data_IF_054370609142
#
_entry.id   IF_054370609142
#
_cell.length_a   1.000
_cell.length_b   1.000
_cell.length_c   1.000
_cell.angle_alpha   90.00
_cell.angle_beta   90.00
_cell.angle_gamma   90.00
#
_symmetry.space_group_name_H-M   'P 1'
#
loop_
_entity.id
_entity.type
_entity.pdbx_description
1 polymer ?
#
# COMPACT_ATOMS: atom_id res chain seq x y z
N UNK A 1 -32.84 11.66 93.57
CA UNK A 1 -31.97 12.11 93.82
C UNK A 1 -30.80 11.70 92.76
N UNK A 2 -30.49 12.86 92.27
CA UNK A 2 -28.75 13.38 91.43
C UNK A 2 -28.58 12.36 90.38
N UNK A 3 -28.33 12.95 88.89
CA UNK A 3 -27.66 13.61 88.12
C UNK A 3 -26.33 12.43 88.51
N UNK A 4 -25.77 12.13 86.89
CA UNK A 4 -24.84 13.05 86.31
C UNK A 4 -25.01 12.61 84.21
N UNK A 5 -25.61 13.54 83.51
CA UNK A 5 -24.96 13.72 81.98
C UNK A 5 -23.46 13.25 81.79
N UNK A 6 -22.72 13.12 80.61
CA UNK A 6 -21.59 13.19 80.50
C UNK A 6 -21.69 12.62 78.85
N UNK A 7 -21.67 14.16 77.96
CA UNK A 7 -21.50 13.96 76.64
C UNK A 7 -20.12 13.18 76.15
N UNK A 8 -20.10 12.63 75.17
CA UNK A 8 -18.93 12.16 74.06
C UNK A 8 -18.89 12.22 73.52
N UNK A 9 -18.83 13.76 72.53
CA UNK A 9 -18.51 13.59 70.58
C UNK A 9 -17.42 12.77 70.00
N UNK A 10 -17.98 11.35 69.56
CA UNK A 10 -17.05 10.28 68.87
C UNK A 10 -16.97 11.64 67.47
N UNK A 11 -16.05 11.79 67.23
CA UNK A 11 -15.93 12.18 65.55
C UNK A 11 -15.76 11.10 64.56
N UNK A 12 -16.10 11.02 63.39
CA UNK A 12 -16.64 9.75 62.69
C UNK A 12 -15.94 11.05 61.93
N UNK A 13 -14.53 10.59 61.30
CA UNK A 13 -13.94 10.62 60.26
C UNK A 13 -14.03 9.95 58.75
N UNK A 14 -14.65 10.01 58.53
CA UNK A 14 -15.17 9.13 56.77
C UNK A 14 -13.84 9.41 56.31
N UNK A 15 -13.17 8.48 55.92
CA UNK A 15 -12.50 7.93 55.23
C UNK A 15 -12.97 7.95 53.67
N UNK A 16 -13.29 8.67 52.41
CA UNK A 16 -13.61 8.71 51.50
C UNK A 16 -12.35 7.90 50.53
N UNK A 17 -12.07 6.76 50.32
CA UNK A 17 -11.62 5.80 49.53
C UNK A 17 -12.02 5.77 47.90
N UNK A 18 -11.34 6.67 47.59
CA UNK A 18 -11.24 6.82 46.04
C UNK A 18 -10.66 6.07 45.73
N UNK A 19 -11.72 4.88 45.45
CA UNK A 19 -11.26 3.59 44.34
C UNK A 19 -11.36 4.26 42.72
N UNK A 20 -10.24 4.60 42.44
CA UNK A 20 -10.05 4.86 40.95
C UNK A 20 -9.82 3.56 40.09
N UNK A 21 -10.82 3.23 39.94
CA UNK A 21 -11.41 1.97 38.77
C UNK A 21 -9.84 2.12 38.00
N UNK A 22 -9.06 1.86 37.72
CA UNK A 22 -8.12 1.59 36.58
C UNK A 22 -9.38 0.61 35.52
N UNK A 23 -10.06 0.90 35.79
CA UNK A 23 -10.60 0.24 34.09
C UNK A 23 -10.13 0.23 32.57
N UNK A 24 -8.79 0.34 32.54
CA UNK A 24 -7.68 0.59 31.61
C UNK A 24 -7.46 -0.67 31.09
N UNK A 25 -8.04 -0.90 30.09
CA UNK A 25 -7.56 -2.55 29.13
C UNK A 25 -8.76 -3.59 28.79
N UNK A 26 -10.09 -2.98 28.06
CA UNK A 26 -10.94 -3.99 27.87
C UNK A 26 -11.46 -3.49 26.33
N UNK A 27 -10.51 -3.11 25.60
CA UNK A 27 -11.23 -1.77 24.80
C UNK A 27 -10.96 -3.13 22.96
N UNK A 28 -9.79 -3.49 23.44
CA UNK A 28 -9.79 -4.71 22.08
C UNK A 28 -10.59 -6.08 21.26
N UNK A 29 -11.37 -6.06 22.24
CA UNK A 29 -12.89 -6.91 21.67
C UNK A 29 -13.46 -6.10 20.92
N UNK A 30 -13.75 -4.79 20.92
CA UNK A 30 -14.65 -3.92 20.20
C UNK A 30 -14.62 -3.16 18.99
N UNK A 31 -13.14 -3.25 18.33
CA UNK A 31 -12.91 -2.34 17.08
C UNK A 31 -13.73 -3.02 15.94
N UNK A 32 -14.03 -2.20 15.27
CA UNK A 32 -14.80 -2.76 13.56
C UNK A 32 -13.50 -3.23 13.07
N UNK A 33 -14.07 -3.84 11.91
CA UNK A 33 -12.81 -4.20 10.91
C UNK A 33 -12.40 -2.89 10.42
N UNK A 34 -13.21 -2.00 10.06
CA UNK A 34 -12.73 -0.99 9.11
C UNK A 34 -11.93 -0.24 10.28
N UNK A 35 -12.02 0.06 11.34
CA UNK A 35 -11.43 0.88 12.60
C UNK A 35 -9.74 0.07 12.41
N UNK A 36 -9.73 -0.98 12.05
CA UNK A 36 -8.52 -1.90 12.49
C UNK A 36 -7.99 -2.01 11.45
N UNK A 37 -8.28 -1.61 10.52
CA UNK A 37 -7.80 -0.99 9.26
C UNK A 37 -6.91 0.20 9.16
N UNK A 38 -7.85 1.15 9.74
CA UNK A 38 -7.15 2.74 9.90
C UNK A 38 -6.20 2.73 10.59
N UNK A 39 -6.64 2.31 11.95
CA UNK A 39 -5.64 1.90 12.99
C UNK A 39 -4.27 1.64 12.32
N UNK A 40 -4.30 0.32 11.65
CA UNK A 40 -3.32 -0.25 11.14
C UNK A 40 -1.98 1.09 9.92
N UNK A 41 -2.80 1.29 9.26
CA UNK A 41 -2.19 2.61 8.30
C UNK A 41 -1.91 3.84 8.90
N UNK A 42 -2.67 3.91 10.07
CA UNK A 42 -1.87 5.46 11.00
C UNK A 42 -0.85 4.87 11.60
N UNK A 43 -0.97 3.96 12.19
CA UNK A 43 0.84 3.06 13.05
C UNK A 43 1.98 3.34 12.12
N UNK A 44 1.73 2.88 11.09
CA UNK A 44 2.87 2.40 10.30
C UNK A 44 3.02 3.67 9.79
N UNK A 45 2.30 4.90 9.42
CA UNK A 45 2.77 6.18 8.99
C UNK A 45 3.56 6.75 10.04
N UNK A 46 2.97 6.49 11.56
CA UNK A 46 3.73 7.16 12.58
C UNK A 46 5.27 6.40 12.79
N UNK A 47 5.54 5.22 11.91
CA UNK A 47 6.77 4.61 12.07
C UNK A 47 7.77 4.92 11.14
N UNK A 48 9.25 5.70 12.07
CA UNK A 48 10.07 6.62 11.34
C UNK A 48 10.97 5.73 10.46
N UNK A 49 11.41 4.29 10.72
CA UNK A 49 12.29 3.42 10.10
C UNK A 49 11.82 2.00 9.88
N UNK A 50 11.34 1.59 9.07
CA UNK A 50 10.82 -0.27 8.93
C UNK A 50 11.36 -0.59 7.71
N UNK A 51 11.87 -1.72 8.01
CA UNK A 51 12.44 -2.66 6.69
C UNK A 51 11.13 -3.46 5.98
N UNK A 52 11.22 -3.89 4.71
CA UNK A 52 9.74 -4.92 3.91
C UNK A 52 10.50 -5.81 3.05
N UNK A 53 10.25 -6.94 2.60
CA UNK A 53 10.45 -7.29 1.69
C UNK A 53 9.04 -8.16 0.94
N UNK A 54 9.15 -8.62 -0.36
CA UNK A 54 7.59 -8.79 -0.96
C UNK A 54 8.14 -9.47 -2.18
N UNK A 55 7.09 -9.85 -3.08
CA UNK A 55 6.97 -9.93 -4.30
C UNK A 55 5.50 -9.49 -5.57
N UNK A 56 5.60 -8.84 -6.32
CA UNK A 56 4.63 -9.22 -7.32
C UNK A 56 4.38 -9.96 -8.53
N UNK A 57 3.41 -10.54 -9.19
CA UNK A 57 3.70 -11.82 -10.17
C UNK A 57 2.37 -11.32 -11.07
N UNK A 58 2.54 -10.62 -12.49
CA UNK A 58 1.64 -10.48 -13.28
C UNK A 58 1.05 -11.65 -14.20
N UNK A 59 -0.24 -11.96 -14.18
CA UNK A 59 -1.36 -13.17 -14.70
C UNK A 59 -1.21 -12.81 -15.86
N UNK A 60 -1.27 -12.85 -16.99
CA UNK A 60 -1.98 -12.47 -18.34
C UNK A 60 -3.25 -13.77 -18.50
N UNK A 61 -4.08 -14.04 -19.07
CA UNK A 61 -5.57 -14.36 -19.34
C UNK A 61 -5.08 -15.71 -20.21
N UNK A 62 -3.82 -15.50 -21.18
CA UNK A 62 -3.06 -16.96 -21.74
C UNK A 62 -2.94 -17.92 -20.63
N UNK A 63 -3.25 -17.82 -18.94
CA UNK A 63 -2.47 -18.83 -18.06
C UNK A 63 -0.90 -18.71 -17.92
N UNK A 64 -0.51 -18.07 -18.42
CA UNK A 64 1.04 -17.72 -18.25
C UNK A 64 1.26 -16.73 -17.21
N UNK A 65 1.59 -17.02 -16.13
CA UNK A 65 2.24 -16.27 -14.80
C UNK A 65 3.43 -15.86 -15.19
N UNK A 66 4.23 -14.55 -14.98
CA UNK A 66 5.09 -14.03 -14.98
C UNK A 66 6.00 -14.75 -13.76
N UNK A 67 7.30 -14.89 -14.15
CA UNK A 67 8.29 -15.50 -12.49
C UNK A 67 7.95 -13.72 -12.06
N UNK A 68 7.46 -14.00 -10.51
CA UNK A 68 7.32 -13.17 -9.37
C UNK A 68 8.48 -12.59 -9.66
N UNK A 69 8.17 -11.11 -9.63
CA UNK A 69 9.59 -10.07 -9.15
C UNK A 69 10.27 -9.71 -7.43
N UNK A 70 11.18 -10.30 -7.23
CA UNK A 70 11.23 -10.04 -6.05
C UNK A 70 11.39 -9.01 -5.41
N UNK A 71 11.59 -7.92 -4.34
CA UNK A 71 12.10 -7.12 -3.70
C UNK A 71 12.23 -7.03 -2.23
N UNK A 72 13.09 -6.46 -1.49
CA UNK A 72 13.27 -5.80 -0.39
C UNK A 72 13.33 -4.48 -0.43
N UNK A 73 13.45 -3.51 0.72
CA UNK A 73 13.69 -2.43 1.12
C UNK A 73 13.46 -2.09 2.57
N UNK A 74 13.65 -0.56 2.59
CA UNK A 74 13.89 0.00 3.40
C UNK A 74 12.72 1.34 3.74
N UNK A 75 12.22 1.71 4.70
CA UNK A 75 11.62 2.86 4.68
C UNK A 75 12.48 3.62 5.92
N UNK A 76 12.84 4.97 5.44
CA UNK A 76 13.45 5.56 6.59
C UNK A 76 12.43 7.18 6.71
N UNK A 77 12.98 8.13 7.74
CA UNK A 77 12.11 9.46 7.63
C UNK A 77 10.96 9.35 7.38
N UNK A 78 10.22 8.73 7.73
CA UNK A 78 8.41 8.17 7.06
C UNK A 78 8.22 8.03 5.64
N UNK A 79 8.73 8.61 4.87
CA UNK A 79 8.44 8.90 3.54
C UNK A 79 10.04 8.30 2.57
N UNK A 80 11.18 8.22 2.90
CA UNK A 80 12.33 7.93 2.10
C UNK A 80 12.69 6.38 1.93
N UNK A 81 11.90 5.47 0.73
CA UNK A 81 11.90 4.58 0.39
C UNK A 81 13.16 4.08 -0.67
N UNK A 82 13.97 3.14 0.21
CA UNK A 82 15.33 2.50 -0.69
C UNK A 82 14.78 0.96 -1.22
N UNK A 83 14.62 0.32 -2.44
CA UNK A 83 14.27 -0.75 -2.94
C UNK A 83 15.45 -1.31 -3.60
N UNK A 84 15.63 -2.20 -3.55
CA UNK A 84 16.51 -3.66 -4.40
C UNK A 84 15.48 -4.64 -4.41
N UNK A 85 15.69 -4.82 -6.03
CA UNK A 85 15.00 -6.13 -7.46
C UNK A 85 16.07 -7.25 -6.88
N UNK A 86 15.44 -8.10 -6.70
CA UNK A 86 16.43 -9.57 -6.81
C UNK A 86 16.34 -9.77 -8.55
N UNK A 87 18.12 -9.42 -9.24
CA UNK A 87 17.85 -9.70 -10.95
C UNK A 87 18.58 -8.66 -11.28
N UNK A 88 19.30 -7.62 -9.98
CA UNK A 88 19.58 -6.40 -11.15
C UNK A 88 19.64 -5.28 -11.63
N UNK A 89 18.12 -5.06 -11.89
CA UNK A 89 17.64 -4.13 -12.18
C UNK A 89 17.99 -2.43 -11.11
N UNK A 90 18.40 -2.06 -11.35
CA UNK A 90 18.24 -0.76 -10.29
C UNK A 90 16.31 -0.16 -10.54
N UNK A 91 15.47 -1.09 -11.17
CA UNK A 91 14.54 -0.41 -11.32
C UNK A 91 13.16 -1.02 -10.10
N UNK A 92 13.00 -0.48 -9.69
CA UNK A 92 11.81 -0.84 -8.36
C UNK A 92 10.64 -1.27 -9.33
N UNK A 93 10.35 -2.23 -8.87
CA UNK A 93 8.49 -1.97 -9.19
C UNK A 93 7.83 -0.92 -9.11
N UNK A 94 7.38 -0.53 -10.57
CA UNK A 94 6.84 0.61 -10.24
C UNK A 94 5.82 0.98 -9.42
N UNK A 95 6.02 1.51 -8.20
CA UNK A 95 4.51 1.99 -7.51
C UNK A 95 4.87 0.83 -5.94
N UNK A 96 5.76 0.13 -5.57
CA UNK A 96 5.67 -0.30 -4.28
C UNK A 96 6.35 0.41 -2.96
N UNK A 97 5.37 1.17 -2.84
CA UNK A 97 5.67 2.24 -1.68
C UNK A 97 4.58 1.58 -0.70
N UNK A 98 5.05 1.11 0.48
CA UNK A 98 4.05 -0.23 1.62
C UNK A 98 3.27 1.31 1.81
N UNK A 99 3.50 2.06 2.41
CA UNK A 99 2.20 2.77 2.94
C UNK A 99 1.49 3.53 2.26
N UNK A 100 2.00 3.88 0.81
CA UNK A 100 0.77 4.08 -0.26
C UNK A 100 0.34 2.90 -0.70
N UNK A 101 0.58 1.74 -0.98
CA UNK A 101 -0.06 0.62 -0.94
C UNK A 101 -1.32 0.30 -0.01
N UNK A 102 -0.87 0.32 1.51
CA UNK A 102 -1.86 0.45 2.57
C UNK A 102 -2.43 1.74 2.17
N UNK A 103 -2.50 2.75 2.07
CA UNK A 103 -3.41 3.75 1.89
C UNK A 103 -4.55 3.98 0.98
N UNK A 104 -3.87 2.78 0.10
CA UNK A 104 -4.71 2.75 -1.36
C UNK A 104 -5.83 1.88 -0.95
N UNK A 105 -5.61 1.11 -0.36
CA UNK A 105 -6.70 -0.48 0.12
C UNK A 105 -7.75 -0.05 0.99
N UNK A 106 -6.54 1.34 2.05
CA UNK A 106 -7.85 1.67 3.00
C UNK A 106 -8.81 2.32 2.33
N UNK A 107 -8.45 3.48 1.28
CA UNK A 107 -9.43 4.37 0.20
C UNK A 107 -10.54 3.82 -0.87
N UNK A 108 -9.53 1.90 -1.06
CA UNK A 108 -10.44 1.34 -2.02
C UNK A 108 -11.53 0.58 -1.03
N UNK A 109 -11.65 0.03 0.11
CA UNK A 109 -12.05 -0.26 1.41
C UNK A 109 -13.41 -0.14 0.56
N UNK A 110 -14.31 -1.39 0.14
CA UNK A 110 -16.02 -1.17 0.29
C UNK A 110 -16.24 -1.78 1.96
N UNK A 111 -15.55 -2.81 2.17
CA UNK A 111 -15.61 -4.28 3.35
C UNK A 111 -14.79 -4.48 3.72
N UNK A 112 -14.52 -4.57 5.17
CA UNK A 112 -13.63 -5.09 5.46
C UNK A 112 -14.10 -6.24 6.82
N UNK A 113 -13.58 -7.44 7.24
CA UNK A 113 -13.98 -8.82 7.90
C UNK A 113 -12.77 -9.05 8.29
N UNK A 114 -12.96 -9.10 9.47
CA UNK A 114 -11.67 -10.60 10.30
C UNK A 114 -12.14 -11.68 9.68
N UNK A 115 -10.74 -12.58 9.24
CA UNK A 115 -10.64 -13.69 9.07
C UNK A 115 -10.63 -14.65 10.30
N UNK A 116 -11.59 -14.97 10.64
CA UNK A 116 -11.05 -16.21 11.60
C UNK A 116 -10.26 -17.24 12.28
N UNK A 117 -10.07 -17.78 11.37
CA UNK A 117 -9.45 -19.21 10.79
C UNK A 117 -7.75 -18.57 10.99
N UNK A 118 -7.41 -17.45 10.11
CA UNK A 118 -6.68 -17.06 10.06
C UNK A 118 -5.60 -16.19 10.91
N UNK A 119 -6.94 -15.72 12.02
CA UNK A 119 -6.27 -14.77 13.18
C UNK A 119 -6.66 -15.65 14.56
N UNK A 120 -5.58 -15.23 15.29
CA UNK A 120 -4.96 -15.67 16.52
C UNK A 120 -5.00 -14.64 17.77
N UNK A 121 -4.14 -15.02 18.86
CA UNK A 121 -3.85 -14.03 20.10
C UNK A 121 -3.13 -12.77 19.90
N UNK A 122 -2.16 -12.88 18.91
CA UNK A 122 -0.94 -12.29 18.37
C UNK A 122 -1.24 -11.61 17.46
N UNK A 123 -2.03 -12.10 16.53
CA UNK A 123 -2.65 -11.25 15.18
C UNK A 123 -4.25 -11.06 14.68
N UNK A 124 -4.22 -10.21 14.10
CA UNK A 124 -5.90 -10.49 13.54
C UNK A 124 -5.62 -10.21 11.73
N UNK A 125 -5.94 -10.81 11.36
CA UNK A 125 -6.26 -10.81 9.57
C UNK A 125 -7.31 -10.73 9.10
N UNK A 126 -7.72 -9.42 8.24
CA UNK A 126 -8.44 -9.04 7.66
C UNK A 126 -9.02 -9.14 6.22
N UNK A 127 -9.56 -9.67 5.49
CA UNK A 127 -10.21 -9.74 4.51
C UNK A 127 -10.79 -8.58 3.79
N UNK A 128 -10.15 -7.83 2.74
CA UNK A 128 -10.69 -6.11 2.58
C UNK A 128 -11.17 -6.11 1.14
N UNK A 129 -12.27 -5.69 0.31
CA UNK A 129 -13.02 -6.17 -0.66
C UNK A 129 -12.92 -4.27 -1.17
N UNK A 130 -12.52 -4.25 -2.22
CA UNK A 130 -12.70 -2.75 -2.85
C UNK A 130 -13.80 -2.66 -3.55
N UNK A 131 -14.47 -1.20 -3.84
CA UNK A 131 -15.42 -0.97 -4.28
C UNK A 131 -14.88 -0.28 -5.96
N UNK A 132 -15.36 -1.50 -7.03
CA UNK A 132 -14.82 -1.55 -7.83
C UNK A 132 -14.23 -0.28 -8.64
N UNK A 133 -15.43 0.56 -8.49
CA UNK A 133 -15.50 2.19 -9.62
C UNK A 133 -14.19 2.98 -8.45
N UNK A 134 -13.75 2.74 -7.27
CA UNK A 134 -12.79 3.48 -6.66
C UNK A 134 -11.50 2.47 -6.80
N UNK A 135 -11.75 1.28 -6.98
CA UNK A 135 -10.73 0.41 -7.45
C UNK A 135 -9.83 0.96 -8.80
N UNK A 136 -10.89 1.00 -9.69
CA UNK A 136 -10.93 1.68 -10.99
C UNK A 136 -10.16 2.74 -10.95
N UNK A 137 -10.13 3.81 -10.19
CA UNK A 137 -9.81 4.73 -10.33
C UNK A 137 -8.29 5.22 -9.63
N UNK A 138 -8.14 4.67 -8.88
CA UNK A 138 -6.72 4.11 -7.94
C UNK A 138 -5.56 3.18 -8.89
N UNK A 139 -6.44 2.33 -9.35
CA UNK A 139 -5.49 1.50 -10.72
C UNK A 139 -5.34 2.19 -11.69
N UNK A 140 -6.02 3.06 -12.27
CA UNK A 140 -5.97 4.00 -13.21
C UNK A 140 -4.74 4.95 -13.14
N UNK A 141 -4.47 5.59 -12.19
CA UNK A 141 -4.07 6.73 -11.31
C UNK A 141 -2.26 5.85 -11.23
N UNK A 142 -2.06 4.69 -10.70
CA UNK A 142 -1.17 3.85 -10.58
C UNK A 142 -0.59 3.53 -11.79
N UNK A 143 -1.34 2.96 -12.63
CA UNK A 143 -1.03 2.58 -14.20
C UNK A 143 -0.26 3.90 -14.46
N UNK A 144 -0.93 5.18 -14.59
CA UNK A 144 -0.12 6.34 -15.45
C UNK A 144 0.94 6.66 -14.73
N UNK A 145 1.32 6.54 -13.55
CA UNK A 145 2.60 7.05 -12.95
C UNK A 145 3.44 6.10 -13.40
N UNK A 146 3.26 4.89 -13.59
CA UNK A 146 4.27 3.48 -13.88
C UNK A 146 4.53 3.90 -15.35
N UNK A 147 3.50 4.16 -16.42
CA UNK A 147 3.71 4.77 -17.76
C UNK A 147 4.45 6.14 -17.96
N UNK A 148 3.95 7.23 -17.19
CA UNK A 148 4.87 8.17 -17.43
C UNK A 148 6.98 8.36 -16.89
N UNK A 149 6.83 6.72 -15.90
CA UNK A 149 8.44 6.73 -15.54
C UNK A 149 9.11 5.65 -16.43
N UNK A 150 8.21 5.18 -17.60
CA UNK A 150 8.87 4.54 -18.64
C UNK A 150 8.90 5.36 -20.13
N UNK A 151 7.83 6.36 -20.01
CA UNK A 151 8.60 7.58 -21.14
C UNK A 151 9.27 8.52 -20.58
N UNK A 152 10.22 8.39 -19.60
CA UNK A 152 10.87 8.99 -19.85
C UNK A 152 12.55 8.82 -19.88
N UNK A 153 12.35 7.42 -20.26
CA UNK A 153 13.47 6.28 -19.91
C UNK A 153 14.02 6.48 -21.53
N UNK A 154 14.58 7.35 -22.25
CA UNK A 154 15.39 7.45 -23.60
C UNK A 154 16.24 6.11 -23.44
N UNK A 155 15.87 5.04 -24.40
CA UNK A 155 16.93 4.13 -24.02
C UNK A 155 18.27 4.55 -24.47
N UNK A 156 19.21 3.80 -23.59
CA UNK A 156 20.35 3.82 -23.09
C UNK A 156 21.84 4.06 -24.22
N UNK A 157 21.12 2.99 -25.26
CA UNK A 157 21.56 3.17 -26.67
C UNK A 157 21.04 3.78 -28.08
N UNK A 158 20.78 5.38 -27.84
CA UNK A 158 20.21 5.69 -28.45
C UNK A 158 21.10 6.63 -29.15
N UNK A 159 21.64 7.46 -30.46
CA UNK A 159 22.32 8.53 -30.91
C UNK A 159 22.81 9.24 -30.11
N UNK A 160 21.44 9.97 -28.67
CA UNK A 160 20.86 10.75 -28.63
C UNK A 160 21.57 10.95 -27.08
N UNK A 161 22.11 9.60 -26.59
CA UNK A 161 22.30 9.31 -25.54
C UNK A 161 24.31 9.59 -25.41
N UNK A 162 24.87 9.41 -26.64
CA UNK A 162 26.16 9.82 -27.20
C UNK A 162 26.77 11.18 -27.38
N UNK A 163 25.54 12.32 -27.09
CA UNK A 163 25.63 13.58 -28.24
C UNK A 163 26.14 14.47 -26.56
N UNK A 164 26.14 13.58 -24.98
CA UNK A 164 26.57 14.67 -23.88
C UNK A 164 27.23 14.55 -23.65
N UNK A 165 28.15 14.40 -24.45
CA UNK A 165 29.95 14.47 -23.91
C UNK A 165 30.95 15.24 -24.49
N UNK A 166 30.46 16.09 -25.80
CA UNK A 166 31.11 16.86 -26.94
C UNK A 166 30.74 18.80 -26.47
N UNK A 167 31.17 19.30 -26.09
CA UNK A 167 30.62 20.96 -25.55
C UNK A 167 30.50 21.54 -26.63
N UNK A 168 30.46 20.81 -27.76
CA UNK A 168 30.21 21.55 -29.51
C UNK A 168 28.71 21.61 -29.43
N UNK A 169 27.71 22.55 -29.48
CA UNK A 169 26.75 22.85 -29.89
C UNK A 169 26.46 23.01 -31.21
N UNK A 170 26.15 21.94 -31.60
CA UNK A 170 25.92 21.56 -33.12
C UNK A 170 24.05 21.66 -32.73
N UNK A 171 23.55 22.43 -33.50
CA UNK A 171 22.01 22.51 -34.00
C UNK A 171 21.29 21.33 -34.94
N UNK A 172 22.04 20.19 -33.89
CA UNK A 172 21.68 19.14 -35.18
C UNK A 172 20.41 18.77 -35.00
N UNK A 173 19.72 18.61 -35.92
CA UNK A 173 18.05 17.87 -36.31
C UNK A 173 17.82 16.91 -35.06
N UNK A 174 16.64 16.83 -34.77
CA UNK A 174 16.71 15.83 -34.00
C UNK A 174 16.43 14.71 -34.98
N UNK A 175 17.34 13.59 -34.57
CA UNK A 175 17.97 12.13 -35.46
C UNK A 175 16.09 11.61 -35.54
N UNK A 176 16.44 11.01 -36.68
CA UNK A 176 15.26 10.52 -37.74
C UNK A 176 14.69 9.00 -36.37
N UNK A 177 15.73 8.45 -35.64
CA UNK A 177 15.76 7.67 -34.20
C UNK A 177 14.66 8.77 -33.45
N UNK A 178 15.00 9.76 -33.06
CA UNK A 178 14.33 10.47 -31.96
C UNK A 178 12.77 10.58 -32.37
N UNK A 179 12.22 11.28 -33.58
CA UNK A 179 11.06 11.26 -34.24
C UNK A 179 10.42 9.76 -34.20
N UNK A 180 11.12 8.91 -34.56
CA UNK A 180 10.77 7.46 -33.99
C UNK A 180 9.78 7.29 -33.42
N UNK A 181 11.22 7.50 -32.20
CA UNK A 181 10.61 7.18 -31.15
C UNK A 181 9.46 8.04 -30.31
N UNK A 182 9.03 9.19 -30.63
CA UNK A 182 8.13 10.18 -30.03
C UNK A 182 7.17 9.59 -30.96
N UNK A 183 6.97 9.52 -31.80
CA UNK A 183 5.65 9.46 -32.55
C UNK A 183 5.02 7.58 -32.05
N UNK A 184 6.49 6.65 -31.83
CA UNK A 184 5.72 5.35 -30.82
C UNK A 184 5.41 5.61 -29.27
N UNK A 185 5.95 6.46 -28.87
CA UNK A 185 5.14 7.06 -27.76
C UNK A 185 3.85 7.72 -27.31
N UNK A 186 3.77 8.47 -28.43
CA UNK A 186 2.33 8.98 -28.72
C UNK A 186 1.53 8.23 -29.54
N UNK A 187 1.86 7.24 -29.75
CA UNK A 187 0.70 5.99 -30.42
C UNK A 187 0.41 5.14 -28.72
N UNK A 188 1.39 4.46 -28.34
CA UNK A 188 1.45 4.06 -26.96
C UNK A 188 0.47 4.75 -25.63
N UNK A 189 0.86 5.80 -25.74
CA UNK A 189 -0.13 6.97 -24.83
C UNK A 189 -1.06 6.96 -25.18
N UNK A 190 -1.82 6.83 -26.35
CA UNK A 190 -3.43 6.74 -26.99
C UNK A 190 -3.60 5.21 -26.57
N UNK A 191 -3.28 4.31 -27.09
CA UNK A 191 -3.32 2.71 -27.05
C UNK A 191 -3.97 2.52 -25.28
N UNK A 192 -3.06 3.17 -24.40
CA UNK A 192 -2.94 2.68 -23.12
C UNK A 192 -4.11 3.64 -22.44
N UNK A 193 -4.37 5.29 -22.95
CA UNK A 193 -5.37 5.84 -22.58
C UNK A 193 -6.82 5.09 -22.98
N UNK A 194 -6.76 4.57 -24.43
CA UNK A 194 -7.83 3.71 -24.65
C UNK A 194 -8.73 2.45 -23.52
N UNK A 195 -7.04 1.83 -23.49
CA UNK A 195 -7.13 0.96 -22.28
C UNK A 195 -7.96 1.17 -21.14
N UNK A 196 -7.58 2.24 -20.79
CA UNK A 196 -7.95 2.56 -19.29
C UNK A 196 -9.38 3.07 -19.30
N UNK A 197 -10.35 3.27 -20.31
CA UNK A 197 -11.32 4.18 -20.64
C UNK A 197 -12.08 2.95 -20.33
N UNK A 198 -12.11 1.64 -20.48
CA UNK A 198 -12.57 0.58 -20.68
C UNK A 198 -12.13 -0.60 -19.56
N UNK A 199 -11.46 -0.14 -18.79
CA UNK A 199 -10.77 -0.71 -17.61
C UNK A 199 -11.94 -0.88 -16.60
N UNK A 200 -12.29 -2.18 -16.15
CA UNK A 200 -12.99 -2.61 -14.91
C UNK A 200 -11.93 -3.58 -14.08
N UNK A 201 -12.22 -3.09 -12.85
CA UNK A 201 -10.95 -3.41 -11.40
C UNK A 201 -11.77 -4.00 -10.74
N UNK A 202 -11.51 -5.55 -10.19
CA UNK A 202 -11.87 -6.05 -9.11
C UNK A 202 -10.52 -6.49 -8.12
N UNK A 203 -10.26 -6.08 -7.24
CA UNK A 203 -9.61 -5.62 -5.80
C UNK A 203 -9.86 -6.65 -4.75
N UNK A 204 -9.04 -7.34 -4.41
CA UNK A 204 -8.97 -8.04 -2.44
C UNK A 204 -7.76 -8.43 -1.90
N UNK A 205 -7.65 -7.67 -1.11
CA UNK A 205 -6.61 -7.50 0.01
C UNK A 205 -6.93 -8.34 1.16
N UNK A 206 -5.95 -9.20 1.56
CA UNK A 206 -5.41 -9.74 3.18
C UNK A 206 -4.66 -8.83 3.51
N UNK A 207 -4.70 -8.58 5.02
CA UNK A 207 -4.23 -7.04 6.03
C UNK A 207 -3.89 -8.41 7.06
N UNK A 208 -2.66 -8.46 7.66
CA UNK A 208 -2.47 -9.36 9.10
C UNK A 208 -2.01 -8.17 9.77
N UNK A 209 -2.61 -7.95 10.81
CA UNK A 209 -1.95 -6.63 11.87
C UNK A 209 -2.01 -7.14 13.25
N UNK A 210 -0.75 -7.12 14.00
CA UNK A 210 -0.80 -7.09 15.26
C UNK A 210 -1.46 -6.37 16.31
N UNK A 211 -1.70 -7.59 16.89
CA UNK A 211 -2.87 -7.28 17.58
C UNK A 211 -2.65 -6.16 18.94
N UNK A 212 -1.55 -6.29 19.50
CA UNK A 212 -0.93 -5.59 20.50
C UNK A 212 -0.38 -4.05 20.06
N UNK A 213 0.11 -3.85 18.87
CA UNK A 213 0.68 -2.77 18.47
C UNK A 213 0.28 -1.81 17.49
N UNK A 214 -1.21 -2.79 16.72
CA UNK A 214 -2.00 -2.07 15.72
C UNK A 214 -1.25 -1.76 14.53
N UNK A 215 0.20 -2.79 14.03
CA UNK A 215 0.78 -2.14 13.14
C UNK A 215 0.76 -3.33 12.13
N UNK A 216 0.78 -3.22 10.57
CA UNK A 216 0.73 -4.59 9.46
C UNK A 216 1.78 -5.39 10.21
N UNK A 217 1.75 -6.81 9.57
CA UNK A 217 2.45 -7.68 9.42
C UNK A 217 2.95 -8.02 8.38
N UNK A 218 2.00 -8.05 7.47
CA UNK A 218 2.27 -8.24 5.66
C UNK A 218 0.92 -7.94 4.96
N UNK A 219 1.11 -7.64 3.89
CA UNK A 219 -0.17 -7.19 2.90
C UNK A 219 -0.21 -8.28 2.00
N UNK A 220 -1.22 -8.78 1.40
CA UNK A 220 -1.23 -9.63 0.14
C UNK A 220 -2.44 -8.58 -0.76
N UNK A 221 -2.47 -7.80 -1.83
CA UNK A 221 -3.16 -7.53 -2.83
C UNK A 221 -3.56 -8.64 -3.85
N UNK A 222 -4.57 -8.77 -4.08
CA UNK A 222 -4.75 -9.53 -5.55
C UNK A 222 -6.00 -8.74 -6.22
N UNK A 223 -5.28 -8.02 -7.47
CA UNK A 223 -6.62 -7.27 -8.72
C UNK A 223 -6.48 -7.98 -9.65
N UNK A 224 -7.61 -8.07 -10.28
CA UNK A 224 -7.85 -8.52 -11.75
C UNK A 224 -8.31 -7.30 -12.27
N UNK A 225 -7.86 -7.12 -13.78
CA UNK A 225 -7.90 -6.16 -14.46
C UNK A 225 -8.93 -6.97 -16.08
N UNK A 226 -10.22 -6.30 -16.26
CA UNK A 226 -10.44 -6.56 -17.65
C UNK A 226 -10.70 -4.78 -18.59
N UNK A 227 -10.24 -5.06 -19.46
CA UNK A 227 -10.40 -4.08 -20.35
C UNK A 227 -10.23 -4.54 -22.07
N UNK A 228 -10.49 -3.09 -22.85
CA UNK A 228 -10.18 -3.35 -24.12
C UNK A 228 -8.62 -3.03 -25.00
N UNK A 229 -8.58 -4.18 -25.95
CA UNK A 229 -6.88 -3.92 -26.35
C UNK A 229 -7.48 -3.69 -27.43
N UNK A 230 -6.79 -3.27 -28.58
CA UNK A 230 -6.83 -3.36 -29.91
C UNK A 230 -8.32 -3.94 -30.61
N UNK A 231 -9.35 -3.07 -29.76
CA UNK A 231 -11.35 -3.78 -30.19
C UNK A 231 -10.85 -5.29 -29.25
N UNK A 232 -10.23 -5.62 -28.69
CA UNK A 232 -10.75 -7.51 -28.56
C UNK A 232 -10.48 -7.19 -26.56
N UNK A 233 -11.41 -7.85 -25.83
CA UNK A 233 -11.29 -8.01 -24.74
C UNK A 233 -9.82 -8.97 -24.26
N UNK A 234 -9.58 -8.26 -22.97
CA UNK A 234 -8.24 -8.64 -22.43
C UNK A 234 -8.35 -9.10 -20.86
N UNK A 235 -7.86 -9.73 -20.41
CA UNK A 235 -7.98 -10.13 -18.82
C UNK A 235 -6.57 -10.14 -18.36
N UNK A 236 -5.54 -9.72 -17.10
CA UNK A 236 -4.94 -9.64 -16.41
C UNK A 236 -5.07 -9.56 -15.24
N UNK A 237 -4.43 -10.20 -13.76
CA UNK A 237 -3.86 -10.64 -12.87
C UNK A 237 -2.44 -9.85 -12.39
N UNK A 238 -3.15 -9.39 -11.01
CA UNK A 238 -1.90 -8.80 -10.10
C UNK A 238 -1.89 -9.39 -8.97
N UNK A 239 -0.27 -9.96 -8.35
CA UNK A 239 -0.65 -9.89 -7.23
C UNK A 239 0.68 -9.22 -6.73
N UNK A 240 0.39 -9.05 -5.50
CA UNK A 240 1.45 -8.35 -4.65
C UNK A 240 1.48 -8.63 -3.35
N UNK A 241 2.33 -9.24 -2.48
CA UNK A 241 2.79 -9.42 -1.53
C UNK A 241 4.17 -8.64 -0.70
N UNK A 242 3.48 -8.25 0.27
CA UNK A 242 4.71 -7.26 1.14
C UNK A 242 4.51 -8.22 3.11
N UNK A 243 5.87 -8.15 3.38
CA UNK A 243 5.98 -8.59 4.46
C UNK A 243 7.01 -7.49 5.24
N UNK A 244 6.16 -6.77 6.74
CA UNK A 244 6.47 -5.62 7.30
C UNK A 244 7.86 -6.06 7.95
N UNK A 245 9.15 -5.75 8.26
CA UNK A 245 10.04 -6.39 9.26
C UNK A 245 9.96 -4.97 10.18
N UNK A 246 10.30 -5.33 11.40
CA UNK A 246 10.70 -4.32 12.57
C UNK A 246 11.86 -3.92 12.70
N UNK A 247 12.65 -2.98 13.01
CA UNK A 247 14.16 -2.98 12.94
C UNK A 247 14.12 -3.69 14.69
#
# INVERSE_FOLDING_TARGET
MSWYMNKSMGRIAGACGLALALSGCAHDANRSPKELLSLSVSGLSGVDRYAFSGDTAIGAASGTASRPAAFRGTVQHHDQVSVQTEGGADEMPAGVHPLRLLNDVERMAARAEVVPEASNGQRTVLRITADPAKAAKVWSNRLRSEFALLENKVPANSPAASARDDGTRSQAKPSAFREAWDRELDRSRKEFEAMLSTMSVRSTSTLAIDRKKLLPLSLEERTEFRYEANGKPARESRTTRIAFKRP
#
